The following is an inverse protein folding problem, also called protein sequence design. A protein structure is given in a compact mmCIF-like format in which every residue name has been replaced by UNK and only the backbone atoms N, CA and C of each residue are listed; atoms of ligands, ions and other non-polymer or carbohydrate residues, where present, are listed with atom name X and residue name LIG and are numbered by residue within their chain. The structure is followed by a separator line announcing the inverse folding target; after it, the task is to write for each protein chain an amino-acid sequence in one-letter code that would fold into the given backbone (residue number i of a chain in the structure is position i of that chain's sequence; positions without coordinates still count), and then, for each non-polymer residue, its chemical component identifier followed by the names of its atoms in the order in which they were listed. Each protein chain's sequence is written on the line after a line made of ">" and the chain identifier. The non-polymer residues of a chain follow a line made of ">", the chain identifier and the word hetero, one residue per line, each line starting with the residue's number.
data_IF_445289485967
#
_entry.id   IF_445289485967
#
_cell.length_a   1.000
_cell.length_b   1.000
_cell.length_c   1.000
_cell.angle_alpha   90.00
_cell.angle_beta   90.00
_cell.angle_gamma   90.00
#
_symmetry.space_group_name_H-M   'P 1'
#
loop_
_entity.id
_entity.type
_entity.pdbx_description
1 polymer ?
#
# COMPACT_ATOMS: atom_id res chain seq x y z
N UNK A 1 0.53 -26.62 -7.54
CA UNK A 1 0.09 -27.11 -6.48
C UNK A 1 -0.71 -25.87 -5.67
N UNK A 2 -2.16 -26.24 -5.10
CA UNK A 2 -2.87 -24.59 -5.15
C UNK A 2 -2.38 -24.18 -3.24
N UNK A 3 -2.63 -23.29 -3.41
CA UNK A 3 -2.15 -22.31 -1.99
C UNK A 3 -3.38 -22.09 -1.58
N UNK A 4 -3.10 -22.98 0.15
CA UNK A 4 -4.19 -22.58 1.15
C UNK A 4 -4.47 -21.10 1.85
N UNK A 5 -5.49 -20.19 1.88
CA UNK A 5 -5.39 -19.19 1.71
C UNK A 5 -6.58 -19.05 2.68
N UNK A 6 -5.88 -18.18 3.81
CA UNK A 6 -7.11 -17.19 5.15
C UNK A 6 -7.46 -16.06 4.64
N UNK A 7 -8.30 -15.47 5.19
CA UNK A 7 -9.01 -13.83 5.16
C UNK A 7 -8.93 -13.67 6.40
N UNK A 8 -8.30 -12.41 7.08
CA UNK A 8 -8.53 -12.00 8.23
C UNK A 8 -9.59 -10.89 8.12
N UNK A 9 -10.60 -10.14 8.60
CA UNK A 9 -11.37 -9.37 7.80
C UNK A 9 -12.81 -9.60 6.77
N UNK A 10 -12.59 -10.76 7.08
CA UNK A 10 -13.60 -11.44 5.45
C UNK A 10 -14.75 -10.49 5.46
N UNK A 11 -15.45 -10.30 6.22
CA UNK A 11 -17.21 -9.79 6.21
C UNK A 11 -16.57 -8.50 5.94
N UNK A 12 -15.61 -7.38 5.93
CA UNK A 12 -14.59 -6.21 5.79
C UNK A 12 -15.44 -6.10 4.12
N UNK A 13 -15.61 -4.84 3.56
CA UNK A 13 -15.57 -4.17 2.18
C UNK A 13 -14.46 -4.50 1.07
N UNK A 14 -12.99 -4.70 1.95
CA UNK A 14 -12.00 -5.24 1.01
C UNK A 14 -11.91 -6.95 1.32
N UNK A 15 -12.31 -7.44 2.69
CA UNK A 15 -12.14 -8.30 2.81
C UNK A 15 -13.07 -9.52 1.95
N UNK A 16 -14.15 -8.83 1.68
CA UNK A 16 -15.27 -10.12 0.59
C UNK A 16 -14.56 -9.76 -0.98
N UNK A 17 -13.74 -8.59 -1.50
CA UNK A 17 -13.87 -8.81 -2.75
C UNK A 17 -11.94 -9.38 -2.71
N UNK A 18 -11.49 -9.60 -1.51
CA UNK A 18 -10.02 -10.54 -1.88
C UNK A 18 -10.91 -12.02 -1.64
N UNK A 19 -11.89 -12.80 -0.68
CA UNK A 19 -12.08 -13.47 -0.53
C UNK A 19 -12.82 -14.49 -2.00
N UNK A 20 -13.74 -12.88 -2.94
CA UNK A 20 -14.49 -13.64 -4.33
C UNK A 20 -12.54 -13.83 -5.12
N UNK A 21 -11.78 -12.67 -4.80
CA UNK A 21 -10.74 -13.01 -5.91
C UNK A 21 -10.11 -14.19 -5.59
N UNK A 22 -10.25 -15.30 -4.39
CA UNK A 22 -9.29 -16.03 -4.06
C UNK A 22 -10.01 -17.61 -4.52
N UNK A 23 -11.46 -17.48 -4.36
CA UNK A 23 -12.21 -18.61 -4.97
C UNK A 23 -12.28 -18.24 -6.49
N UNK A 24 -11.89 -17.26 -7.16
CA UNK A 24 -11.68 -17.38 -8.43
C UNK A 24 -10.67 -17.73 -9.24
N UNK A 25 -9.64 -17.64 -8.13
CA UNK A 25 -8.01 -17.87 -8.62
C UNK A 25 -8.01 -19.82 -8.90
N UNK A 26 -8.02 -19.79 -9.81
CA UNK A 26 -7.61 -21.75 -10.04
C UNK A 26 -6.00 -22.32 -9.16
N UNK A 27 -5.87 -21.29 -8.95
CA UNK A 27 -4.68 -21.95 -8.16
C UNK A 27 -4.29 -21.55 -6.71
N UNK A 28 -5.51 -21.18 -5.85
CA UNK A 28 -5.63 -21.08 -4.72
C UNK A 28 -7.10 -21.36 -4.12
N UNK A 29 -7.08 -21.60 -3.09
CA UNK A 29 -8.02 -21.96 -2.00
C UNK A 29 -8.33 -21.05 -1.20
N UNK A 30 -9.48 -20.82 -0.99
CA UNK A 30 -10.25 -19.96 0.32
C UNK A 30 -10.30 -20.52 1.58
N UNK A 31 -9.70 -21.17 2.32
CA UNK A 31 -9.78 -22.25 3.21
C UNK A 31 -10.32 -21.59 4.77
N UNK A 32 -10.25 -20.46 4.97
CA UNK A 32 -10.74 -19.56 6.04
C UNK A 32 -11.23 -18.42 6.37
N UNK A 33 -12.24 -18.13 6.67
CA UNK A 33 -12.66 -16.99 6.74
C UNK A 33 -12.98 -16.16 8.33
N UNK A 34 -12.00 -15.68 8.82
CA UNK A 34 -11.97 -15.25 9.99
C UNK A 34 -12.55 -13.84 9.87
N UNK A 35 -13.28 -13.28 11.07
CA UNK A 35 -13.82 -11.49 11.38
C UNK A 35 -13.73 -11.60 12.53
N UNK A 36 -14.33 -10.48 13.33
CA UNK A 36 -14.38 -9.94 14.49
C UNK A 36 -15.48 -11.38 15.62
N UNK A 37 -14.18 -11.79 16.88
CA UNK A 37 -15.20 -12.47 17.59
C UNK A 37 -14.84 -14.05 17.33
N UNK A 38 -13.93 -14.47 16.23
CA UNK A 38 -14.13 -15.65 15.52
C UNK A 38 -12.46 -15.70 16.23
N UNK A 39 -12.32 -17.27 16.38
CA UNK A 39 -10.65 -17.91 16.63
C UNK A 39 -9.85 -18.11 15.59
N UNK A 40 -8.52 -17.53 16.10
CA UNK A 40 -7.70 -17.44 14.77
C UNK A 40 -7.13 -18.98 14.54
N UNK A 41 -7.31 -20.01 15.78
CA UNK A 41 -7.15 -21.25 15.31
C UNK A 41 -7.50 -21.63 14.26
N UNK A 42 -8.60 -21.51 13.66
CA UNK A 42 -9.55 -21.70 12.05
C UNK A 42 -8.41 -21.65 11.12
N UNK A 43 -7.38 -20.74 11.38
CA UNK A 43 -6.09 -21.09 10.39
C UNK A 43 -5.34 -22.45 10.45
N UNK A 44 -5.04 -22.75 11.74
CA UNK A 44 -4.44 -23.70 12.09
C UNK A 44 -5.43 -25.20 11.36
N UNK A 45 -6.20 -25.28 12.22
CA UNK A 45 -7.60 -26.12 11.66
C UNK A 45 -7.40 -26.72 10.46
N UNK A 46 -7.49 -25.36 9.63
CA UNK A 46 -7.70 -25.74 8.26
C UNK A 46 -6.62 -25.66 7.46
N UNK A 47 -5.42 -25.91 8.28
CA UNK A 47 -4.09 -25.73 7.43
C UNK A 47 -3.67 -25.07 6.46
N UNK A 48 -4.21 -23.60 6.58
CA UNK A 48 -4.17 -22.17 6.31
C UNK A 48 -2.35 -21.94 6.14
N UNK A 49 -1.86 -21.86 4.82
CA UNK A 49 -0.39 -21.66 4.53
C UNK A 49 -0.35 -20.09 4.42
N UNK A 50 -0.92 -19.40 3.80
CA UNK A 50 -0.88 -17.70 3.55
C UNK A 50 -2.30 -17.32 4.18
N UNK A 51 -2.10 -16.13 5.34
CA UNK A 51 -3.52 -15.25 5.61
C UNK A 51 -3.45 -13.85 4.63
N UNK A 52 -4.50 -13.20 4.29
CA UNK A 52 -4.60 -11.51 3.89
C UNK A 52 -5.05 -10.98 5.56
N UNK A 53 -4.73 -9.94 5.42
CA UNK A 53 -5.60 -9.10 6.58
C UNK A 53 -6.18 -8.14 6.35
N UNK A 54 -7.09 -7.30 6.06
CA UNK A 54 -7.77 -5.96 6.01
C UNK A 54 -8.52 -6.13 7.47
N UNK A 55 -8.01 -6.16 8.41
CA UNK A 55 -8.55 -5.40 9.88
C UNK A 55 -8.43 -4.19 10.28
N UNK A 56 -8.29 -3.95 11.45
CA UNK A 56 -7.99 -2.46 12.07
C UNK A 56 -6.51 -2.28 12.68
N UNK A 57 -5.72 -1.58 12.58
CA UNK A 57 -4.92 -0.89 13.23
C UNK A 57 -4.92 -1.81 14.89
N UNK A 58 -5.44 -2.06 15.91
CA UNK A 58 -5.56 -2.04 16.83
C UNK A 58 -5.65 -3.70 17.27
N UNK A 59 -6.17 -4.04 15.79
CA UNK A 59 -5.88 -6.17 16.03
C UNK A 59 -4.85 -6.49 15.34
N UNK A 60 -4.50 -5.76 14.43
CA UNK A 60 -3.35 -6.39 13.41
C UNK A 60 -1.82 -6.92 13.54
N UNK A 61 -0.82 -6.20 14.95
CA UNK A 61 -0.18 -6.84 16.09
C UNK A 61 -0.47 -8.65 16.40
N UNK A 62 -1.46 -8.27 17.15
CA UNK A 62 -1.83 -9.73 17.63
C UNK A 62 -1.88 -10.79 16.60
N UNK A 63 -2.56 -10.34 15.61
CA UNK A 63 -3.33 -11.54 14.60
C UNK A 63 -1.77 -12.03 14.09
N UNK A 64 -0.98 -11.12 13.62
CA UNK A 64 0.56 -11.02 12.68
C UNK A 64 1.69 -11.83 13.87
N UNK A 65 1.13 -11.68 14.85
CA UNK A 65 1.93 -12.58 16.04
C UNK A 65 1.50 -14.06 15.91
N UNK A 66 0.35 -14.37 15.73
CA UNK A 66 -0.45 -15.79 16.17
C UNK A 66 0.44 -16.11 15.05
N UNK A 67 0.04 -15.65 13.28
CA UNK A 67 0.49 -16.48 12.40
C UNK A 67 2.05 -16.78 11.93
N UNK A 68 2.95 -15.88 12.58
CA UNK A 68 4.20 -16.00 12.48
C UNK A 68 4.29 -17.44 13.41
N UNK A 69 3.64 -17.10 14.66
CA UNK A 69 3.82 -18.22 15.37
C UNK A 69 3.62 -19.38 15.30
N UNK A 70 2.96 -19.62 14.25
CA UNK A 70 1.96 -20.94 13.95
C UNK A 70 3.08 -21.29 12.01
N UNK A 71 3.68 -20.31 11.51
CA UNK A 71 4.60 -20.79 10.35
C UNK A 71 3.34 -19.88 9.80
N UNK A 72 2.70 -19.48 9.39
CA UNK A 72 1.70 -18.96 8.69
C UNK A 72 1.98 -17.65 7.96
N UNK A 73 2.29 -17.48 6.66
CA UNK A 73 2.47 -16.51 5.63
C UNK A 73 1.76 -15.21 5.76
N UNK A 74 1.75 -14.15 5.90
CA UNK A 74 0.96 -12.95 5.79
C UNK A 74 1.14 -11.89 4.61
N UNK A 75 0.01 -11.70 4.15
CA UNK A 75 -0.34 -10.26 3.56
C UNK A 75 -1.28 -9.61 3.69
N UNK A 76 -0.64 -7.97 4.29
CA UNK A 76 -1.13 -7.41 5.06
C UNK A 76 -1.21 -5.96 4.57
N UNK A 77 -2.60 -5.86 4.20
CA UNK A 77 -2.93 -4.32 3.83
C UNK A 77 -4.00 -3.19 4.95
N UNK A 78 -4.08 -3.85 6.21
CA UNK A 78 -3.75 -3.37 7.59
C UNK A 78 -2.78 -1.79 7.52
N UNK A 79 -3.16 -0.99 7.45
CA UNK A 79 -2.62 0.23 7.84
C UNK A 79 -1.84 0.40 9.23
N UNK A 80 -0.93 1.79 9.84
CA UNK A 80 -1.22 2.01 10.92
C UNK A 80 0.60 1.32 11.21
N UNK A 81 1.23 0.85 10.21
CA UNK A 81 2.68 0.55 11.15
C UNK A 81 3.58 1.73 10.73
N UNK A 82 3.87 2.10 11.60
CA UNK A 82 5.55 2.40 12.21
C UNK A 82 6.76 1.65 12.54
N UNK A 83 8.03 2.26 12.77
CA UNK A 83 9.27 1.74 12.54
C UNK A 83 8.97 0.67 14.09
N UNK A 84 8.44 1.03 15.17
CA UNK A 84 8.70 0.51 16.21
C UNK A 84 7.54 -0.74 16.00
N UNK A 85 6.35 -1.25 15.22
CA UNK A 85 5.47 -2.07 14.72
C UNK A 85 6.55 -3.01 13.69
N UNK A 86 7.38 -2.21 13.02
CA UNK A 86 8.05 -3.02 12.31
C UNK A 86 9.34 -3.47 12.75
N UNK A 87 9.49 -3.35 13.74
CA UNK A 87 10.66 -4.01 14.43
C UNK A 87 10.07 -4.94 15.11
N UNK A 88 9.07 -5.23 15.85
CA UNK A 88 8.47 -5.80 16.43
C UNK A 88 8.46 -7.48 15.54
N UNK A 89 7.47 -6.96 14.45
CA UNK A 89 7.17 -7.75 13.34
C UNK A 89 8.35 -8.71 12.93
N UNK A 90 9.76 -7.78 12.76
CA UNK A 90 10.95 -8.21 12.74
C UNK A 90 11.51 -9.06 13.56
N UNK A 91 11.64 -8.99 14.51
CA UNK A 91 11.45 -9.91 16.03
C UNK A 91 11.27 -11.35 16.82
N UNK A 92 10.02 -10.96 16.02
CA UNK A 92 8.84 -12.51 15.62
C UNK A 92 9.78 -13.56 14.70
N UNK A 93 9.89 -13.27 13.35
CA UNK A 93 10.43 -13.47 11.92
C UNK A 93 12.16 -14.13 12.54
N UNK A 94 12.48 -12.96 13.14
CA UNK A 94 13.81 -13.67 13.35
C UNK A 94 14.10 -15.28 14.00
N UNK A 95 12.66 -15.54 14.86
CA UNK A 95 12.23 -17.08 15.22
C UNK A 95 11.87 -17.60 14.45
N UNK A 96 11.28 -17.29 13.33
CA UNK A 96 10.55 -18.10 11.94
C UNK A 96 11.14 -17.83 10.74
N UNK A 97 12.67 -18.52 10.30
CA UNK A 97 12.84 -17.54 9.17
C UNK A 97 12.88 -18.13 8.06
N UNK A 98 11.67 -19.48 7.66
CA UNK A 98 10.84 -19.49 6.78
C UNK A 98 9.71 -18.80 6.24
N UNK A 99 9.44 -18.00 7.19
CA UNK A 99 7.97 -17.19 7.25
C UNK A 99 7.76 -15.99 6.60
N UNK A 100 7.66 -15.83 5.83
CA UNK A 100 7.29 -14.34 4.67
C UNK A 100 5.90 -13.90 5.24
N UNK A 101 6.35 -12.25 5.91
CA UNK A 101 5.21 -11.49 6.03
C UNK A 101 5.31 -9.92 4.99
N UNK A 102 4.62 -9.85 3.91
CA UNK A 102 4.54 -8.69 3.06
C UNK A 102 3.35 -7.36 3.80
N UNK A 103 3.92 -6.21 4.08
CA UNK A 103 3.30 -4.99 4.63
C UNK A 103 3.11 -3.96 3.21
N UNK A 104 2.00 -4.30 2.83
CA UNK A 104 1.66 -3.28 1.38
C UNK A 104 0.76 -2.03 1.82
N UNK A 105 1.39 -0.43 1.87
CA UNK A 105 0.40 0.74 2.48
C UNK A 105 -0.48 0.34 1.09
N UNK A 106 -0.40 0.10 0.03
CA UNK A 106 -0.97 0.18 -1.23
C UNK A 106 -1.06 -1.53 -1.85
N UNK A 107 -1.92 -2.00 -2.39
CA UNK A 107 -1.97 -3.21 -3.07
C UNK A 107 -2.59 -3.07 -4.84
N UNK A 108 -3.20 -1.56 -5.06
CA UNK A 108 -3.59 -1.15 -6.11
C UNK A 108 -2.24 -1.53 -6.88
N UNK A 109 -1.96 -1.89 -8.12
CA UNK A 109 -0.81 -2.33 -8.79
C UNK A 109 -0.51 -0.63 -9.58
N UNK A 110 -1.49 0.19 -10.31
CA UNK A 110 -1.43 1.52 -10.57
C UNK A 110 -0.90 2.20 -9.63
N UNK A 111 -1.37 2.26 -8.50
CA UNK A 111 -0.43 3.14 -7.64
C UNK A 111 0.56 2.85 -7.59
N UNK A 112 1.26 2.06 -7.16
CA UNK A 112 2.93 1.18 -7.00
C UNK A 112 3.64 1.17 -8.15
N UNK A 113 3.10 1.35 -9.23
CA UNK A 113 3.92 1.79 -10.33
C UNK A 113 3.94 3.29 -10.88
N UNK A 114 2.87 3.89 -10.60
CA UNK A 114 2.53 5.34 -10.10
C UNK A 114 3.93 6.00 -9.11
N UNK A 115 4.12 5.38 -7.94
CA UNK A 115 4.67 5.94 -7.31
C UNK A 115 6.24 5.47 -7.72
N UNK A 116 6.64 4.36 -7.95
CA UNK A 116 7.93 4.12 -9.09
C UNK A 116 8.20 4.78 -10.36
N UNK A 117 7.23 5.17 -11.24
CA UNK A 117 7.67 5.70 -12.28
C UNK A 117 7.72 7.29 -12.09
N UNK A 118 6.97 7.94 -10.81
CA UNK A 118 7.09 9.20 -10.16
C UNK A 118 8.31 9.11 -9.59
N UNK A 119 8.90 8.55 -8.96
CA UNK A 119 10.22 8.28 -8.06
C UNK A 119 11.77 8.50 -9.16
N UNK A 120 11.80 7.71 -10.40
CA UNK A 120 12.51 7.90 -11.49
C UNK A 120 12.60 9.16 -12.19
N UNK A 121 11.22 9.50 -12.35
CA UNK A 121 11.26 11.03 -13.56
C UNK A 121 11.86 11.91 -12.29
N UNK A 122 11.52 12.24 -11.25
CA UNK A 122 11.65 13.21 -10.33
C UNK A 122 12.91 13.91 -10.80
N UNK A 123 14.10 13.57 -11.05
CA UNK A 123 15.43 13.61 -10.96
C UNK A 123 15.69 14.61 -12.72
N UNK A 124 14.74 15.19 -13.15
CA UNK A 124 14.54 15.00 -14.79
C UNK A 124 13.88 16.55 -15.30
N UNK A 125 13.29 16.65 -14.23
CA UNK A 125 11.92 18.02 -14.04
C UNK A 125 12.68 18.89 -12.97
N UNK A 126 12.38 19.88 -13.56
CA UNK A 126 12.57 21.53 -12.77
C UNK A 126 11.40 21.61 -11.54
N UNK A 127 9.74 21.28 -12.01
CA UNK A 127 8.68 21.43 -11.06
C UNK A 127 8.02 20.15 -10.99
N UNK A 128 7.73 19.72 -9.79
CA UNK A 128 6.65 18.58 -9.63
C UNK A 128 5.87 18.77 -8.52
N UNK A 129 4.67 18.60 -8.18
CA UNK A 129 3.72 18.74 -7.35
C UNK A 129 2.62 17.34 -7.47
N UNK A 130 1.80 16.98 -6.29
CA UNK A 130 1.02 15.87 -6.64
C UNK A 130 -0.53 16.02 -5.90
N UNK A 131 -1.43 15.90 -7.09
CA UNK A 131 -2.78 15.99 -6.81
C UNK A 131 -3.33 14.58 -6.37
N UNK A 132 -4.01 15.09 -5.22
CA UNK A 132 -4.20 13.17 -4.65
C UNK A 132 -6.22 13.89 -4.82
N UNK A 133 -7.36 12.61 -5.34
CA UNK A 133 -8.76 13.09 -4.68
C UNK A 133 -8.93 12.13 -4.19
N UNK A 134 -10.33 11.98 -3.75
CA UNK A 134 -10.77 10.84 -2.92
C UNK A 134 -12.18 11.27 -2.71
N UNK A 135 -12.78 10.45 -2.07
CA UNK A 135 -14.53 10.11 -1.51
C UNK A 135 -14.25 11.37 -0.24
N UNK A 136 -15.55 11.92 -0.25
CA UNK A 136 -15.69 13.26 0.97
C UNK A 136 -15.55 12.18 2.27
N UNK A 137 -15.75 11.07 2.25
CA UNK A 137 -16.06 10.37 3.71
C UNK A 137 -13.96 10.13 4.10
N UNK A 138 -13.57 10.03 3.60
CA UNK A 138 -11.73 10.13 3.77
C UNK A 138 -11.44 10.94 4.88
N UNK A 139 -11.20 10.27 6.01
CA UNK A 139 -10.97 11.07 7.24
C UNK A 139 -8.77 12.22 7.07
N UNK A 140 -8.49 11.37 6.25
CA UNK A 140 -6.85 11.90 6.48
C UNK A 140 -6.46 12.91 5.00
N UNK A 141 -5.81 13.29 5.43
CA UNK A 141 -5.59 14.67 4.11
C UNK A 141 -4.52 15.45 4.37
N UNK A 142 -3.26 14.84 3.63
CA UNK A 142 -3.55 14.35 2.25
C UNK A 142 -3.47 12.55 2.21
N UNK A 143 -3.90 12.14 1.71
CA UNK A 143 -3.80 10.38 1.52
C UNK A 143 -2.10 9.93 1.90
N UNK A 144 -2.42 9.00 2.81
CA UNK A 144 -0.78 8.01 2.97
C UNK A 144 -0.19 7.74 1.45
N UNK A 145 -0.49 7.38 0.39
CA UNK A 145 0.20 7.62 -0.69
C UNK A 145 0.70 8.50 -1.51
N UNK A 146 -0.43 9.71 -1.33
CA UNK A 146 0.15 10.94 -1.92
C UNK A 146 1.47 11.56 -1.03
N UNK A 147 1.26 11.51 0.61
CA UNK A 147 2.83 11.35 1.28
C UNK A 147 3.71 11.13 0.99
N UNK A 148 3.59 9.30 0.73
CA UNK A 148 4.48 8.13 0.66
C UNK A 148 5.30 8.96 -0.80
N UNK A 149 4.35 9.28 -2.07
CA UNK A 149 4.98 9.33 -3.54
C UNK A 149 5.90 11.08 -3.01
N UNK A 150 4.67 11.64 -2.64
CA UNK A 150 6.03 13.23 -2.48
C UNK A 150 7.54 13.21 -1.92
N UNK A 151 7.38 12.43 -0.74
CA UNK A 151 8.45 11.60 -0.50
C UNK A 151 9.12 10.66 -0.85
N UNK A 152 9.13 10.25 -1.87
CA UNK A 152 9.74 9.45 -2.37
C UNK A 152 10.59 10.69 -3.86
N UNK A 153 9.62 11.75 -4.18
CA UNK A 153 9.68 12.16 -5.10
C UNK A 153 11.42 13.13 -4.34
N UNK A 154 10.81 13.78 -3.34
CA UNK A 154 11.80 14.76 -2.41
C UNK A 154 12.91 13.98 -2.60
N UNK A 155 13.34 12.56 -1.77
CA UNK A 155 14.56 12.20 -2.06
C UNK A 155 14.79 11.81 -3.43
N UNK A 156 14.40 11.59 -4.15
CA UNK A 156 15.17 11.16 -5.47
C UNK A 156 15.87 12.72 -6.02
N UNK A 157 14.77 13.79 -5.88
CA UNK A 157 15.58 15.08 -6.51
C UNK A 157 16.84 15.49 -5.77
N UNK A 158 16.78 14.90 -4.13
CA UNK A 158 17.98 15.48 -3.15
C UNK A 158 19.34 14.54 -3.33
N UNK A 159 18.86 13.67 -3.66
CA UNK A 159 20.28 12.53 -4.64
C UNK A 159 20.84 13.05 -5.83
N UNK A 160 20.21 13.30 -6.67
CA UNK A 160 20.23 14.25 -8.10
C UNK A 160 20.85 15.45 -8.01
N UNK A 161 20.61 15.99 -7.05
CA UNK A 161 21.03 17.59 -7.16
C UNK A 161 20.11 18.67 -6.84
N UNK A 162 18.78 18.22 -7.87
CA UNK A 162 17.70 19.18 -8.64
C UNK A 162 17.42 20.00 -7.01
N UNK A 163 17.46 21.03 -7.24
CA UNK A 163 16.22 21.92 -6.50
C UNK A 163 15.33 21.57 -6.01
N UNK A 164 14.30 23.02 -5.43
CA UNK A 164 13.26 22.82 -4.83
C UNK A 164 11.94 23.44 -6.22
N UNK A 165 11.27 23.43 -6.13
CA UNK A 165 10.71 23.73 -7.18
C UNK A 165 10.52 25.18 -7.51
N UNK A 166 10.79 26.16 -8.81
CA UNK A 166 10.49 27.19 -8.96
C UNK A 166 9.22 27.70 -8.40
N UNK A 167 9.15 28.91 -7.56
CA UNK A 167 7.70 29.40 -7.68
C UNK A 167 7.91 30.66 -6.89
N UNK A 168 7.31 31.65 -7.78
CA UNK A 168 7.81 32.82 -7.45
C UNK A 168 6.40 33.99 -6.48
N UNK A 169 5.86 32.90 -5.94
CA UNK A 169 4.62 33.25 -5.09
C UNK A 169 5.03 34.55 -3.98
N UNK A 170 4.82 35.86 -4.07
CA UNK A 170 4.69 36.93 -3.08
C UNK A 170 3.57 37.07 -2.23
N UNK A 171 2.82 36.23 -2.41
CA UNK A 171 1.08 36.69 -1.52
C UNK A 171 0.18 35.74 -1.99
N UNK A 172 -0.04 34.72 -1.03
CA UNK A 172 -0.84 33.80 -1.30
C UNK A 172 -2.08 33.72 0.07
N UNK A 173 -2.68 33.19 0.08
CA UNK A 173 -4.14 32.86 0.75
C UNK A 173 -4.08 31.57 1.12
N UNK A 174 -4.21 31.29 2.51
CA UNK A 174 -3.87 30.28 3.31
C UNK A 174 -4.50 28.59 2.79
N UNK A 175 -3.28 28.06 2.30
CA UNK A 175 -4.06 26.64 1.95
C UNK A 175 -3.83 26.77 0.16
N UNK A 176 -3.30 27.77 -0.45
CA UNK A 176 -3.46 27.47 -1.88
C UNK A 176 -2.66 26.98 -2.88
N UNK A 177 -1.28 26.63 -1.77
CA UNK A 177 -0.26 25.78 -2.66
C UNK A 177 -0.28 24.94 -2.33
N UNK A 178 -1.08 24.41 -1.50
CA UNK A 178 -0.97 22.67 -1.14
C UNK A 178 -0.54 22.79 0.18
N UNK A 179 0.18 21.09 0.81
CA UNK A 179 0.71 21.08 1.60
C UNK A 179 2.12 20.87 1.25
N UNK A 180 3.07 21.14 2.23
CA UNK A 180 4.42 21.06 1.93
C UNK A 180 5.20 19.67 2.69
N UNK A 181 5.55 18.63 1.61
CA UNK A 181 6.09 17.56 2.19
C UNK A 181 7.30 17.23 1.35
N UNK A 182 8.46 17.46 2.43
CA UNK A 182 9.63 17.52 2.11
C UNK A 182 10.49 18.38 0.24
N UNK A 183 9.37 19.53 0.38
CA UNK A 183 9.71 20.26 -0.63
C UNK A 183 8.84 20.27 -1.80
N UNK A 184 7.82 18.90 -1.97
CA UNK A 184 6.82 19.26 -3.04
C UNK A 184 5.40 19.39 -2.41
N UNK A 185 4.90 19.86 -3.37
CA UNK A 185 3.25 20.35 -2.82
C UNK A 185 2.73 19.27 -3.19
N UNK A 186 1.51 19.09 -2.01
CA UNK A 186 0.99 17.98 -2.27
C UNK A 186 -0.86 18.69 -2.39
N UNK A 187 -1.68 18.23 -2.79
CA UNK A 187 -3.12 19.27 -2.75
C UNK A 187 -4.03 17.89 -3.04
N UNK A 188 -5.60 18.63 -1.91
CA UNK A 188 -6.34 17.40 -1.29
C UNK A 188 -7.69 17.68 -1.79
N UNK A 189 -8.33 16.52 -3.30
CA UNK A 189 -9.60 16.64 -3.31
C UNK A 189 -10.94 15.70 -2.40
N UNK A 190 -11.92 16.38 -2.04
CA UNK A 190 -11.99 15.49 -1.34
C UNK A 190 -14.43 15.84 -2.25
N UNK A 191 -14.59 15.14 -3.35
CA UNK A 191 -15.15 14.89 -4.19
C UNK A 191 -16.28 13.44 -4.36
N UNK A 192 -18.01 13.82 -3.72
CA UNK A 192 -18.54 13.05 -4.08
C UNK A 192 -18.72 11.83 -5.30
N UNK A 193 -18.83 10.83 -6.07
CA UNK A 193 -18.37 10.30 -6.86
C UNK A 193 -17.26 9.91 -7.08
N UNK A 194 -16.06 10.17 -6.57
CA UNK A 194 -15.11 9.58 -6.74
C UNK A 194 -14.45 8.06 -5.80
N UNK A 195 -13.38 7.44 -6.36
CA UNK A 195 -13.05 6.65 -4.97
C UNK A 195 -11.71 7.24 -4.22
N UNK A 196 -10.45 6.88 -5.28
CA UNK A 196 -8.93 6.89 -4.92
C UNK A 196 -8.55 6.96 -6.21
N UNK A 197 -7.48 8.52 -6.03
CA UNK A 197 -7.05 9.21 -7.72
C UNK A 197 -6.13 9.58 -7.14
N UNK A 198 -4.76 9.86 -7.97
CA UNK A 198 -3.72 10.26 -7.83
C UNK A 198 -3.02 10.69 -9.02
N UNK A 199 -2.50 11.98 -8.82
CA UNK A 199 -1.67 12.61 -10.35
C UNK A 199 -0.80 13.01 -9.65
N UNK A 200 0.94 12.97 -10.39
CA UNK A 200 2.33 13.60 -10.29
C UNK A 200 1.91 13.99 -11.71
N UNK A 201 2.70 15.34 -11.11
CA UNK A 201 2.75 16.43 -12.32
C UNK A 201 4.40 16.99 -12.36
N UNK A 202 4.32 16.61 -13.53
CA UNK A 202 5.75 17.09 -13.48
C UNK A 202 6.46 17.76 -14.81
N UNK A 203 6.87 19.41 -14.51
CA UNK A 203 7.03 20.06 -15.18
C UNK A 203 8.81 20.67 -15.78
N UNK A 204 9.02 20.81 -17.07
CA UNK A 204 10.32 21.33 -17.51
C UNK A 204 10.36 22.47 -18.48
N UNK A 205 11.41 22.98 -19.10
CA UNK A 205 10.97 23.89 -20.49
C UNK A 205 10.15 23.04 -21.80
N UNK A 206 9.59 23.47 -21.62
CA UNK A 206 8.60 23.41 -23.22
C UNK A 206 7.50 22.27 -23.16
N UNK A 207 7.79 21.27 -22.09
CA UNK A 207 6.88 19.75 -21.78
C UNK A 207 6.71 19.77 -20.28
N UNK A 208 5.71 19.08 -19.93
CA UNK A 208 4.74 17.97 -19.22
C UNK A 208 4.94 16.62 -18.91
N UNK A 209 5.39 15.85 -17.72
CA UNK A 209 4.63 14.86 -17.98
C UNK A 209 3.53 14.47 -16.56
N UNK A 210 2.54 13.79 -17.37
CA UNK A 210 1.71 13.51 -15.79
C UNK A 210 1.67 11.72 -15.50
N UNK A 211 1.32 11.74 -14.50
CA UNK A 211 1.48 10.24 -14.47
C UNK A 211 -0.16 10.22 -13.37
N UNK A 212 -0.69 9.29 -13.51
CA UNK A 212 -2.18 9.15 -12.96
C UNK A 212 -2.51 8.21 -12.68
N UNK A 213 -2.94 7.86 -11.91
CA UNK A 213 -3.89 6.60 -11.51
C UNK A 213 -5.15 6.44 -10.77
N UNK A 214 -6.45 5.94 -11.21
CA UNK A 214 -7.42 5.69 -10.83
C UNK A 214 -8.08 4.51 -10.46
N UNK A 215 -8.16 4.36 -9.10
CA UNK A 215 -8.77 3.11 -8.42
C UNK A 215 -10.73 3.68 -8.95
N UNK A 216 -11.27 3.35 -9.69
CA UNK A 216 -12.61 3.06 -9.85
C UNK A 216 -13.30 2.37 -8.83
N UNK A 217 -12.98 0.91 -8.63
CA UNK A 217 -13.42 0.35 -7.75
C UNK A 217 -12.02 -0.37 -6.52
N UNK A 218 -12.96 -0.96 -5.40
CA UNK A 218 -12.08 -1.39 -4.27
C UNK A 218 -11.74 -3.13 -4.84
N UNK A 219 -11.89 -3.63 -5.65
CA UNK A 219 -11.45 -4.91 -6.45
C UNK A 219 -10.04 -4.40 -7.09
N UNK A 220 -9.56 -2.94 -7.69
CA UNK A 220 -8.24 -2.95 -8.12
C UNK A 220 -7.48 -3.25 -7.09
N UNK A 221 -7.53 -3.51 -5.23
CA UNK A 221 -6.63 -4.11 -4.73
C UNK A 221 -6.11 -5.80 -5.02
N UNK A 222 -6.88 -6.72 -5.25
CA UNK A 222 -7.09 -7.98 -5.46
C UNK A 222 -5.85 -8.42 -6.06
N UNK A 223 -5.63 -7.75 -7.28
CA UNK A 223 -4.59 -8.28 -8.16
C UNK A 223 -3.09 -8.20 -7.82
N UNK A 224 -2.67 -7.08 -6.90
CA UNK A 224 -1.62 -7.06 -5.50
C UNK A 224 -1.96 -7.95 -5.08
N UNK A 225 -2.55 -8.23 -3.94
CA UNK A 225 -2.86 -9.38 -2.89
C UNK A 225 -2.46 -10.58 -3.72
N UNK A 226 -3.64 -11.04 -4.85
CA UNK A 226 -3.15 -12.05 -5.17
C UNK A 226 -1.71 -12.52 -5.36
N UNK A 227 -0.98 -11.24 -6.35
CA UNK A 227 0.35 -11.50 -6.35
C UNK A 227 1.15 -11.67 -5.10
N UNK A 228 1.05 -10.90 -3.92
CA UNK A 228 1.78 -11.17 -3.03
C UNK A 228 1.03 -12.92 -2.10
N UNK A 229 0.53 -13.04 -2.55
CA UNK A 229 -0.17 -14.64 -2.02
C UNK A 229 0.29 -15.62 -2.31
N UNK A 230 0.96 -15.37 -4.05
CA UNK A 230 1.48 -16.86 -4.40
C UNK A 230 3.08 -16.47 -4.54
N UNK A 231 3.70 -15.18 -4.44
CA UNK A 231 5.16 -14.90 -4.07
C UNK A 231 5.75 -15.20 -2.87
N UNK A 232 5.13 -14.81 -1.35
CA UNK A 232 5.31 -14.49 0.01
C UNK A 232 6.32 -15.87 0.38
N UNK A 233 5.81 -17.27 0.01
CA UNK A 233 6.60 -18.13 0.58
C UNK A 233 8.13 -18.11 -0.17
N UNK A 234 8.11 -17.76 -1.02
CA UNK A 234 9.82 -17.43 -1.73
C UNK A 234 10.45 -16.27 -1.61
N UNK A 235 9.67 -15.48 -0.48
CA UNK A 235 10.43 -14.47 0.06
C UNK A 235 9.88 -14.17 2.02
N UNK A 236 11.27 -15.13 2.61
CA UNK A 236 11.08 -14.89 3.97
C UNK A 236 11.46 -13.76 4.48
N UNK A 237 10.87 -13.80 5.55
CA UNK A 237 11.47 -12.60 6.32
C UNK A 237 10.23 -11.41 6.19
N UNK A 238 10.63 -9.85 6.49
CA UNK A 238 10.01 -8.57 6.18
C UNK A 238 10.22 -7.95 5.06
N UNK A 239 9.00 -8.16 4.32
CA UNK A 239 8.71 -7.03 2.58
C UNK A 239 7.93 -6.12 3.24
N UNK A 240 8.54 -4.87 3.10
CA UNK A 240 7.94 -3.33 2.89
C UNK A 240 7.21 -2.66 1.96
N UNK A 241 6.18 -2.86 1.66
CA UNK A 241 5.43 -2.40 0.31
C UNK A 241 5.57 -3.37 -0.96
N UNK A 242 4.99 -3.22 -1.73
CA UNK A 242 4.61 -4.18 -3.32
C UNK A 242 5.19 -3.96 -4.02
N UNK A 243 6.11 -3.21 -4.13
CA UNK A 243 6.97 -3.05 -5.19
C UNK A 243 8.54 -3.74 -5.43
N UNK A 244 8.62 -4.45 -4.46
CA UNK A 244 10.22 -5.61 -4.54
C UNK A 244 9.14 -6.90 -5.27
N UNK A 245 7.95 -7.19 -5.23
CA UNK A 245 7.30 -8.20 -6.21
C UNK A 245 7.04 -8.03 -7.43
N UNK A 246 7.43 -6.62 -8.05
CA UNK A 246 6.82 -6.43 -9.48
C UNK A 246 7.93 -6.31 -10.30
N UNK A 247 9.62 -6.57 -9.78
CA UNK A 247 10.15 -7.23 -10.69
C UNK A 247 10.78 -5.19 -11.76
N UNK A 248 10.71 -4.12 -11.00
CA UNK A 248 10.66 -2.56 -11.37
C UNK A 248 11.89 -2.24 -11.36
#
# INVERSE_FOLDING_TARGET
>A
MTIRVGVLGAHGKVGQAICAAVEAAADLELVAQVDKGDALETFTAAGTQVVVDFTHPDVVMPNLKFLVENGIHAVVGTTGFDEARLAEVRSWLAQRPEVGVLIAPNFAIGAVLSMRFAEQAARFFESVEVIELHHPNKADAPSGTAYRTAALIAAARAEAGVGLSPDATTTELEGARGADVDGVRVHSVRLAGLVAHQEVLFGTQGETLTIRHDSIDRNSFAPGVLLGVREIAGRPGLTVGLDPFLDL
#
